data_IF_349467916933
#
_entry.id   IF_349467916933
#
_cell.length_a   1.000
_cell.length_b   1.000
_cell.length_c   1.000
_cell.angle_alpha   90.00
_cell.angle_beta   90.00
_cell.angle_gamma   90.00
#
_symmetry.space_group_name_H-M   'P 1'
#
loop_
_entity.id
_entity.type
_entity.pdbx_description
1 polymer ?
#
# COMPACT_ATOMS: atom_id res chain seq x y z
N UNK A 1 4.05 26.93 1.81
CA UNK A 1 3.71 25.96 2.36
C UNK A 1 4.09 25.11 1.42
N UNK A 2 4.61 23.84 1.54
CA UNK A 2 4.31 22.92 0.42
C UNK A 2 3.40 21.74 0.47
N UNK A 3 2.94 21.35 -0.38
CA UNK A 3 1.90 19.37 0.06
C UNK A 3 3.07 18.58 -0.21
N UNK A 4 2.92 17.82 0.86
CA UNK A 4 3.84 16.44 1.15
C UNK A 4 2.72 15.50 0.71
N UNK A 5 3.26 14.75 -0.02
CA UNK A 5 2.43 13.50 -0.13
C UNK A 5 3.68 12.58 0.06
N UNK A 6 2.92 11.41 0.96
CA UNK A 6 3.17 9.68 0.53
C UNK A 6 2.59 8.92 -0.12
N UNK A 7 3.58 8.33 -1.41
CA UNK A 7 3.61 7.35 -2.53
C UNK A 7 3.82 5.68 -1.61
N UNK A 8 3.12 4.93 -1.33
CA UNK A 8 2.90 3.89 -1.33
C UNK A 8 3.04 2.91 -2.14
N UNK A 9 3.99 2.09 -2.29
CA UNK A 9 4.35 1.35 -4.15
C UNK A 9 3.75 -0.35 -3.83
N UNK A 10 2.30 -0.41 -4.22
CA UNK A 10 1.90 -1.74 -4.32
C UNK A 10 1.51 -2.48 -5.11
N UNK A 11 2.71 -3.41 -6.03
CA UNK A 11 2.33 -4.72 -6.31
C UNK A 11 2.33 -6.24 -5.77
N UNK A 12 1.49 -7.00 -6.53
CA UNK A 12 0.97 -8.08 -6.59
C UNK A 12 2.17 -9.13 -6.98
N UNK A 13 3.16 -9.01 -7.67
CA UNK A 13 3.94 -9.56 -8.36
C UNK A 13 5.18 -9.52 -7.30
N UNK A 14 5.38 -9.91 -6.02
CA UNK A 14 6.36 -10.38 -5.04
C UNK A 14 6.88 -12.16 -5.46
N UNK A 15 8.67 -11.48 -5.73
CA UNK A 15 9.18 -12.85 -6.26
C UNK A 15 9.66 -13.62 -5.32
N UNK A 16 9.63 -13.54 -3.94
CA UNK A 16 10.41 -14.14 -2.97
C UNK A 16 9.08 -14.38 -1.51
N UNK A 17 7.98 -13.79 -1.63
CA UNK A 17 6.56 -14.17 -1.09
C UNK A 17 5.53 -13.27 -1.75
N UNK A 18 5.00 -14.43 -2.61
CA UNK A 18 4.44 -14.13 -3.51
C UNK A 18 2.85 -13.21 -2.86
N UNK A 19 2.20 -12.35 -3.92
CA UNK A 19 1.19 -11.68 -2.90
C UNK A 19 1.61 -11.05 -1.89
N UNK A 20 2.70 -10.66 -0.85
CA UNK A 20 2.67 -10.47 0.32
C UNK A 20 2.15 -8.92 0.44
N UNK A 21 1.75 -8.28 -0.33
CA UNK A 21 1.30 -7.06 0.16
C UNK A 21 -0.21 -7.09 0.79
N UNK A 22 -0.82 -7.97 -0.37
CA UNK A 22 -2.31 -8.32 0.46
C UNK A 22 -2.37 -9.89 1.04
N UNK A 23 -1.02 -10.19 1.80
CA UNK A 23 -1.02 -11.40 2.88
C UNK A 23 -1.51 -10.84 4.36
N UNK A 24 -2.39 -11.78 5.23
CA UNK A 24 -3.31 -11.30 6.09
C UNK A 24 -1.76 -11.45 6.83
N UNK A 25 -1.56 -10.27 8.09
CA UNK A 25 -0.59 -10.39 9.34
C UNK A 25 -1.76 -9.94 10.34
N UNK A 26 -1.47 -10.57 11.36
CA UNK A 26 -2.68 -10.28 12.43
C UNK A 26 -4.25 -9.32 11.90
N UNK A 27 -4.68 -10.11 11.12
CA UNK A 27 -5.72 -9.57 11.22
C UNK A 27 -6.46 -8.58 10.18
N UNK A 28 -5.01 -8.11 9.48
CA UNK A 28 -5.00 -6.90 8.29
C UNK A 28 -3.99 -7.46 7.30
N UNK A 29 -4.38 -6.66 6.08
CA UNK A 29 -2.89 -7.36 5.13
C UNK A 29 -2.02 -6.37 5.09
N UNK A 30 -0.86 -6.75 5.03
CA UNK A 30 0.48 -6.14 5.24
C UNK A 30 0.03 -4.67 4.98
N UNK A 31 -0.25 -3.94 3.12
CA UNK A 31 -1.19 -3.03 2.75
C UNK A 31 -1.63 -2.04 4.33
N UNK A 32 -2.77 -2.43 4.44
CA UNK A 32 -3.63 -2.02 5.55
C UNK A 32 -2.64 -1.02 6.78
N UNK A 33 -1.68 -2.36 7.13
CA UNK A 33 -0.93 -2.06 7.92
C UNK A 33 0.15 -1.01 7.77
N UNK A 34 0.86 -0.54 6.75
CA UNK A 34 1.67 0.13 6.30
C UNK A 34 0.80 1.75 5.91
N UNK A 35 -0.83 1.56 5.47
CA UNK A 35 -1.43 2.73 5.36
C UNK A 35 -1.79 3.23 6.99
N UNK A 36 -2.22 2.57 8.04
CA UNK A 36 -2.32 2.60 9.37
C UNK A 36 -1.34 3.46 9.86
N UNK A 37 0.52 2.60 9.93
CA UNK A 37 1.19 4.08 10.42
C UNK A 37 1.71 4.87 9.90
N UNK A 38 1.45 5.18 8.35
CA UNK A 38 1.71 6.40 7.74
C UNK A 38 0.48 7.31 8.26
N UNK A 39 -0.38 6.87 8.56
CA UNK A 39 -1.80 7.72 8.75
C UNK A 39 -1.72 8.40 10.10
N UNK A 40 -0.48 7.96 10.73
CA UNK A 40 -0.27 8.92 12.45
C UNK A 40 0.68 9.48 12.24
N UNK A 41 1.78 9.99 10.80
CA UNK A 41 2.58 10.99 10.50
C UNK A 41 1.33 12.50 10.86
N UNK A 42 2.03 13.41 11.29
CA UNK A 42 1.15 14.55 11.03
C UNK A 42 1.61 16.35 10.04
N UNK A 43 2.85 15.68 9.94
CA UNK A 43 3.30 16.51 8.51
C UNK A 43 3.23 16.16 7.41
N UNK A 44 2.02 14.79 6.48
CA UNK A 44 1.68 14.58 5.22
C UNK A 44 0.44 15.36 5.47
N UNK A 45 0.32 15.53 4.13
CA UNK A 45 -0.90 15.85 3.51
C UNK A 45 -1.85 15.06 2.85
N UNK A 46 -1.25 14.11 1.91
CA UNK A 46 -1.82 13.05 1.04
C UNK A 46 -1.45 11.44 1.41
N UNK A 47 -2.12 10.81 1.15
CA UNK A 47 -1.73 9.00 1.14
C UNK A 47 -1.70 8.84 -0.68
N UNK A 48 -1.30 8.41 -1.20
CA UNK A 48 -1.21 7.99 -2.60
C UNK A 48 -1.20 6.42 -2.60
N UNK A 49 -1.99 4.90 -3.06
CA UNK A 49 -1.26 3.94 -3.15
C UNK A 49 -0.99 4.02 -4.64
N UNK A 50 0.18 3.64 -5.09
CA UNK A 50 0.16 3.58 -6.93
C UNK A 50 0.85 1.85 -6.76
N UNK A 51 -0.42 1.26 -7.17
CA UNK A 51 -0.08 0.08 -7.99
C UNK A 51 0.22 0.01 -9.71
N UNK A 52 0.51 -1.53 -10.21
CA UNK A 52 0.58 -1.49 -12.03
C UNK A 52 -0.64 -1.15 -12.20
N UNK A 53 -0.43 -0.85 -13.96
CA UNK A 53 -1.90 -0.89 -14.30
C UNK A 53 -1.94 -2.98 -15.15
N UNK A 54 -1.35 -3.99 -14.80
CA UNK A 54 -1.10 -4.85 -14.90
C UNK A 54 -2.71 -5.47 -14.25
N UNK A 55 -3.33 -6.54 -15.53
CA UNK A 55 -4.84 -7.22 -15.09
C UNK A 55 -4.78 -7.95 -13.74
N UNK A 56 -3.49 -8.39 -13.76
CA UNK A 56 -3.04 -8.99 -12.56
C UNK A 56 -3.31 -8.93 -11.11
N UNK A 57 -3.26 -7.53 -11.40
CA UNK A 57 -3.34 -6.39 -9.69
C UNK A 57 -4.18 -6.08 -9.67
N UNK A 58 -5.32 -5.36 -11.07
CA UNK A 58 -6.48 -4.73 -10.56
C UNK A 58 -7.50 -5.54 -9.07
N UNK A 59 -7.69 -7.08 -9.15
CA UNK A 59 -9.07 -7.32 -8.28
C UNK A 59 -8.62 -7.56 -7.18
N UNK A 60 -7.86 -6.53 -6.38
CA UNK A 60 -6.92 -6.99 -4.72
C UNK A 60 -7.04 -5.96 -4.33
N UNK A 61 -7.27 -4.69 -4.60
CA UNK A 61 -7.22 -3.86 -3.83
C UNK A 61 -8.07 -2.65 -3.68
N UNK A 62 -9.72 -3.71 -4.14
CA UNK A 62 -11.06 -3.32 -3.66
C UNK A 62 -11.37 -3.57 -2.32
#
# INVERSE_FOLDING_TARGET
MGNTVVIIKARMGSTRLSEKVMKELFGQTVLAHDIKRVKQATLIDNIVVATTVAETDDNRFT
#
